data_IF_768905327785
#
_entry.id   IF_768905327785
#
_cell.length_a   1.000
_cell.length_b   1.000
_cell.length_c   1.000
_cell.angle_alpha   90.00
_cell.angle_beta   90.00
_cell.angle_gamma   90.00
#
_symmetry.space_group_name_H-M   'P 1'
#
loop_
_entity.id
_entity.type
_entity.pdbx_description
1 polymer ?
#
# COMPACT_ATOMS: atom_id res chain seq x y z
N UNK A 1 19.14 49.58 9.60
CA UNK A 1 18.53 48.42 9.94
C UNK A 1 17.61 48.16 9.16
N UNK A 2 18.07 47.44 8.06
CA UNK A 2 17.02 46.71 7.29
C UNK A 2 16.26 45.48 7.73
N UNK A 3 15.32 45.99 7.82
CA UNK A 3 13.97 44.28 7.54
C UNK A 3 14.39 43.97 7.12
N UNK A 4 14.26 42.46 7.38
CA UNK A 4 14.25 41.42 6.17
C UNK A 4 12.60 40.54 6.64
N UNK A 5 11.68 41.45 5.16
CA UNK A 5 10.67 40.51 5.46
C UNK A 5 11.07 39.00 4.75
N UNK A 6 10.87 38.14 5.42
CA UNK A 6 10.65 36.56 4.70
C UNK A 6 9.17 36.68 4.08
N UNK A 7 9.19 36.92 2.65
CA UNK A 7 7.94 36.49 2.48
C UNK A 7 7.42 34.99 2.07
N UNK A 8 7.42 34.61 3.08
CA UNK A 8 5.82 33.23 2.78
C UNK A 8 5.40 33.46 1.89
N UNK A 9 5.44 33.31 0.51
CA UNK A 9 4.49 33.22 -0.79
C UNK A 9 3.20 32.31 -0.12
N UNK A 10 2.11 33.25 0.25
CA UNK A 10 0.94 32.14 0.11
C UNK A 10 0.38 32.29 -1.07
N UNK A 11 0.41 31.20 -2.12
CA UNK A 11 -0.15 30.92 -2.95
C UNK A 11 -0.48 29.37 -2.51
N UNK A 12 -2.02 29.38 -1.85
CA UNK A 12 -2.47 27.88 -1.50
C UNK A 12 -3.23 27.03 -3.37
N UNK A 13 -2.71 27.72 -4.38
CA UNK A 13 -2.71 26.55 -5.67
C UNK A 13 -1.26 26.35 -6.08
N UNK A 14 -0.12 26.43 -5.29
CA UNK A 14 0.69 25.52 -5.51
C UNK A 14 0.50 24.73 -4.83
N UNK A 15 0.75 23.13 -6.02
CA UNK A 15 0.54 21.70 -5.55
C UNK A 15 2.34 21.46 -5.04
N UNK A 16 1.96 21.62 -4.07
CA UNK A 16 3.58 20.89 -2.91
C UNK A 16 3.52 19.41 -3.15
N UNK A 17 4.25 19.32 -4.01
CA UNK A 17 4.95 17.73 -4.51
C UNK A 17 6.03 17.11 -3.50
N UNK A 18 6.05 16.32 -2.66
CA UNK A 18 6.45 15.68 -1.78
C UNK A 18 6.86 14.33 -2.84
N UNK A 19 8.61 13.98 -1.93
CA UNK A 19 9.03 12.65 -2.47
C UNK A 19 8.82 11.75 -1.55
N UNK A 20 8.52 10.87 -1.27
CA UNK A 20 7.99 9.64 -0.50
C UNK A 20 10.13 9.50 0.20
N UNK A 21 10.08 9.50 1.30
CA UNK A 21 10.87 8.39 1.93
C UNK A 21 11.09 7.16 2.05
N UNK A 22 10.05 6.46 2.20
CA UNK A 22 9.98 5.03 2.05
C UNK A 22 8.87 4.65 1.37
N UNK A 23 9.08 3.34 1.59
CA UNK A 23 7.77 2.82 0.57
C UNK A 23 6.83 2.72 1.27
N UNK A 24 5.34 2.72 1.08
CA UNK A 24 4.48 2.09 2.20
C UNK A 24 3.34 1.01 0.88
N UNK A 25 2.93 0.38 1.81
CA UNK A 25 2.12 -0.97 0.82
C UNK A 25 1.27 -1.51 2.05
N UNK A 26 0.62 -2.65 1.55
CA UNK A 26 -0.32 -4.03 2.70
C UNK A 26 0.66 -4.99 2.37
N UNK A 27 0.08 -5.68 3.24
CA UNK A 27 0.05 -7.00 3.51
C UNK A 27 -0.77 -8.07 2.25
N UNK A 28 -0.61 -8.79 1.47
CA UNK A 28 -2.12 -9.46 0.52
C UNK A 28 -1.22 -10.82 0.77
N UNK A 29 -2.51 -11.77 -0.06
CA UNK A 29 -2.28 -13.00 -0.85
C UNK A 29 -2.69 -12.73 -2.24
N UNK A 30 -1.43 -13.11 -2.87
CA UNK A 30 -2.22 -13.10 -4.45
C UNK A 30 -1.40 -14.56 -5.09
N UNK A 31 -2.01 -14.73 -6.33
CA UNK A 31 -1.61 -15.99 -7.14
C UNK A 31 -0.25 -16.28 -7.18
N UNK A 32 -0.01 -17.59 -6.93
CA UNK A 32 1.16 -17.34 -6.57
C UNK A 32 1.64 -18.08 -8.47
N UNK A 33 3.13 -17.28 -8.67
CA UNK A 33 3.37 -17.49 -9.96
C UNK A 33 4.65 -18.45 -9.52
N UNK A 34 4.97 -19.41 -10.21
CA UNK A 34 5.93 -20.61 -10.17
C UNK A 34 7.05 -19.75 -11.25
N UNK A 35 8.57 -20.36 -10.25
CA UNK A 35 9.70 -19.78 -10.79
C UNK A 35 9.83 -17.78 -10.45
N UNK A 36 9.00 -17.40 -10.05
CA UNK A 36 8.54 -15.86 -9.59
C UNK A 36 8.89 -16.10 -8.22
N UNK A 37 7.56 -16.55 -7.55
CA UNK A 37 7.46 -16.61 -6.22
C UNK A 37 8.72 -18.00 -5.31
N UNK A 38 9.06 -17.86 -4.10
CA UNK A 38 9.43 -18.76 -3.52
C UNK A 38 8.69 -20.02 -3.24
N UNK A 39 9.26 -21.04 -3.55
CA UNK A 39 7.85 -22.42 -3.25
C UNK A 39 7.80 -22.05 -1.01
N UNK A 40 8.11 -21.63 -0.70
CA UNK A 40 8.43 -21.94 0.71
C UNK A 40 7.35 -20.16 1.10
N UNK A 41 6.77 -19.70 0.39
CA UNK A 41 5.41 -18.68 0.16
C UNK A 41 3.98 -19.21 -0.35
N UNK A 42 4.47 -20.37 -0.61
CA UNK A 42 2.89 -21.11 -1.50
C UNK A 42 2.28 -21.62 -0.22
N UNK A 43 0.64 -21.60 -0.83
CA UNK A 43 -0.31 -21.74 0.15
C UNK A 43 -1.36 -22.14 -0.73
N UNK A 44 -1.69 -23.10 -0.57
CA UNK A 44 -2.89 -23.91 -1.28
C UNK A 44 -4.08 -24.49 -0.31
N UNK A 45 -5.11 -23.31 -1.33
CA UNK A 45 -6.80 -23.12 -0.54
C UNK A 45 -7.70 -23.42 -1.52
N UNK A 46 -8.23 -23.82 -1.07
CA UNK A 46 -9.56 -24.64 -2.44
C UNK A 46 -9.24 -25.23 -3.58
N UNK A 47 -7.98 -25.87 -3.56
CA UNK A 47 -7.67 -25.95 -4.96
C UNK A 47 -7.08 -25.01 -6.23
N UNK A 48 -6.40 -23.89 -5.18
CA UNK A 48 -6.14 -22.87 -5.72
C UNK A 48 -4.47 -22.14 -5.07
N UNK A 49 -3.43 -22.00 -5.71
CA UNK A 49 -1.73 -21.68 -5.80
C UNK A 49 -2.12 -20.16 -4.89
N UNK A 50 -1.42 -19.46 -4.17
CA UNK A 50 -1.75 -18.73 -3.72
C UNK A 50 -0.13 -17.96 -3.11
N UNK A 51 0.18 -16.97 -3.32
CA UNK A 51 1.89 -16.82 -2.51
C UNK A 51 1.33 -16.13 -1.34
N UNK A 52 1.84 -15.95 -0.37
CA UNK A 52 1.40 -14.98 0.88
C UNK A 52 2.23 -14.01 1.16
N UNK A 53 2.46 -13.43 2.08
CA UNK A 53 2.96 -11.99 2.88
C UNK A 53 3.69 -11.21 1.30
N UNK A 54 2.91 -11.33 0.52
CA UNK A 54 3.20 -10.13 -0.78
C UNK A 54 3.05 -8.73 -0.09
N UNK A 55 4.27 -7.67 -0.65
CA UNK A 55 4.10 -6.36 0.06
C UNK A 55 3.61 -5.56 -1.29
N UNK A 56 1.87 -5.42 -1.47
CA UNK A 56 1.32 -4.53 -2.41
C UNK A 56 1.65 -3.05 -2.25
N UNK A 57 2.57 -2.82 -2.91
CA UNK A 57 3.06 -1.23 -3.18
C UNK A 57 2.14 -0.38 -3.22
N UNK A 58 2.06 0.91 -2.40
CA UNK A 58 0.87 1.79 -2.94
C UNK A 58 2.18 3.06 -3.62
N UNK A 59 3.23 3.32 -2.56
CA UNK A 59 4.09 4.28 -3.35
C UNK A 59 5.53 3.44 -3.01
N UNK A 60 6.61 4.27 -3.83
CA UNK A 60 7.85 3.47 -3.67
C UNK A 60 8.70 4.66 -2.97
N UNK A 61 9.44 5.07 -2.22
CA UNK A 61 10.95 5.90 -1.74
C UNK A 61 11.47 6.39 -3.25
N UNK A 62 11.45 7.64 -2.85
CA UNK A 62 12.06 8.55 -4.04
C UNK A 62 10.36 9.09 -5.13
N UNK A 63 9.40 8.45 -4.98
CA UNK A 63 8.18 8.67 -5.76
C UNK A 63 7.94 10.15 -5.26
N UNK A 64 7.41 11.02 -6.55
CA UNK A 64 6.81 12.13 -5.85
C UNK A 64 5.10 12.13 -5.68
N UNK A 65 4.81 12.40 -4.78
CA UNK A 65 3.30 12.40 -4.55
C UNK A 65 2.74 14.00 -4.29
N UNK A 66 1.66 13.92 -4.48
CA UNK A 66 1.20 15.32 -4.45
C UNK A 66 0.35 15.75 -2.30
N UNK A 67 0.95 16.86 -1.87
CA UNK A 67 0.52 16.94 -0.45
C UNK A 67 -1.30 16.73 -0.45
N UNK A 68 -2.14 15.71 -0.05
CA UNK A 68 -2.91 15.99 0.23
C UNK A 68 -3.84 14.20 -1.04
N UNK A 69 -3.00 13.96 -1.81
CA UNK A 69 -3.28 12.78 -2.54
C UNK A 69 -3.42 11.66 -2.20
N UNK A 70 -4.10 11.18 -2.88
CA UNK A 70 -5.04 9.90 -2.55
C UNK A 70 -4.67 8.80 -3.46
N UNK A 71 -3.84 7.59 -3.01
CA UNK A 71 -3.93 6.16 -4.21
C UNK A 71 -4.31 5.47 -3.20
N UNK A 72 -5.02 4.42 -4.13
CA UNK A 72 -6.22 3.68 -4.30
C UNK A 72 -5.62 2.34 -4.65
N UNK A 73 -6.38 1.03 -3.92
CA UNK A 73 -6.19 -0.07 -3.98
C UNK A 73 -7.68 -0.78 -4.09
N UNK A 74 -7.67 -1.87 -4.78
CA UNK A 74 -9.08 -2.61 -4.14
C UNK A 74 -8.99 -4.55 -3.95
N UNK A 75 -9.13 -4.74 -2.87
CA UNK A 75 -8.92 -6.37 -2.79
C UNK A 75 -10.32 -6.78 -2.64
N UNK A 76 -10.09 -8.70 -2.62
CA UNK A 76 -11.70 -9.19 -2.05
C UNK A 76 -10.71 -9.81 -1.35
N UNK A 77 -12.09 -10.11 0.02
CA UNK A 77 -11.67 -11.39 0.81
C UNK A 77 -11.28 -12.47 0.18
N UNK A 78 -10.91 -12.97 1.08
CA UNK A 78 -9.77 -14.47 0.21
C UNK A 78 -11.45 -15.79 0.92
N UNK A 79 -11.96 -15.34 1.30
CA UNK A 79 -13.15 -16.03 1.35
C UNK A 79 -14.53 -15.52 1.36
N UNK A 80 -15.14 -16.19 0.74
CA UNK A 80 -16.91 -15.28 0.11
C UNK A 80 -17.81 -14.96 2.00
N UNK A 81 -17.49 -15.89 2.60
CA UNK A 81 -18.00 -16.11 3.92
C UNK A 81 -17.45 -15.09 5.03
N UNK A 82 -16.02 -14.52 4.69
CA UNK A 82 -15.33 -13.96 5.85
C UNK A 82 -16.09 -13.19 6.04
N UNK A 83 -16.12 -12.67 7.78
CA UNK A 83 -17.01 -11.76 8.05
C UNK A 83 -15.85 -10.24 8.64
N UNK A 84 -15.12 -10.09 8.76
CA UNK A 84 -13.86 -9.42 9.12
C UNK A 84 -12.61 -9.44 8.31
N UNK A 85 -12.03 -8.60 7.90
CA UNK A 85 -10.63 -8.56 7.32
C UNK A 85 -9.50 -7.69 8.67
N UNK A 86 -8.77 -8.37 8.26
CA UNK A 86 -7.63 -7.17 8.61
C UNK A 86 -6.15 -7.35 8.02
N UNK A 87 -6.32 -6.14 7.51
CA UNK A 87 -5.35 -5.50 6.41
C UNK A 87 -4.00 -4.82 7.36
N UNK A 88 -3.02 -5.41 7.36
CA UNK A 88 -1.80 -4.60 7.91
C UNK A 88 -1.00 -3.65 6.83
N UNK A 89 -0.47 -2.91 7.03
CA UNK A 89 0.30 -1.58 6.79
C UNK A 89 1.34 -1.82 6.91
N UNK A 90 2.53 -1.61 5.60
CA UNK A 90 3.69 -2.04 5.69
C UNK A 90 4.46 -0.38 5.49
N UNK A 91 5.58 -0.39 6.20
CA UNK A 91 6.53 0.70 4.99
C UNK A 91 7.88 -0.27 5.13
N UNK A 92 8.92 0.39 4.48
CA UNK A 92 10.31 0.05 4.10
C UNK A 92 11.28 0.86 3.51
N UNK A 93 12.54 1.34 4.13
CA UNK A 93 13.56 2.03 3.98
C UNK A 93 13.99 1.31 2.93
N UNK A 94 13.92 0.23 2.99
CA UNK A 94 14.96 -0.24 1.67
C UNK A 94 14.30 -0.39 0.19
N UNK A 95 14.53 1.54 -0.45
CA UNK A 95 14.05 0.98 -1.74
C UNK A 95 14.53 2.57 -2.33
N UNK A 96 15.84 2.86 -2.26
CA UNK A 96 16.72 3.85 -2.94
C UNK A 96 16.09 2.77 -4.82
N UNK A 97 15.19 2.43 -5.22
CA UNK A 97 15.34 2.04 -6.65
C UNK A 97 15.87 3.47 -7.44
N UNK A 98 17.16 3.66 -8.39
CA UNK A 98 17.92 4.19 -9.21
C UNK A 98 16.83 3.53 -10.90
N UNK A 99 16.07 4.90 -11.21
CA UNK A 99 16.14 4.89 -12.66
C UNK A 99 15.09 3.31 -13.44
N UNK A 100 14.31 3.95 -13.75
CA UNK A 100 13.49 2.99 -14.93
C UNK A 100 14.59 3.37 -16.21
N UNK A 101 15.26 2.20 -16.53
CA UNK A 101 15.65 2.00 -18.18
C UNK A 101 14.55 1.66 -19.05
N UNK A 102 14.37 2.29 -20.09
CA UNK A 102 13.17 1.84 -21.06
C UNK A 102 13.50 0.93 -21.92
N UNK A 103 13.09 -0.17 -22.32
CA UNK A 103 13.36 -1.43 -23.17
C UNK A 103 13.83 -2.35 -23.28
N UNK A 104 13.20 -3.44 -22.93
CA UNK A 104 13.59 -4.56 -23.70
C UNK A 104 15.11 -5.16 -22.80
N UNK A 105 14.88 -5.55 -21.67
CA UNK A 105 15.57 -7.49 -21.52
C UNK A 105 15.14 -7.54 -19.94
N UNK A 106 14.98 -9.04 -19.70
CA UNK A 106 14.55 -9.76 -19.03
C UNK A 106 16.53 -9.53 -18.19
N UNK A 107 16.04 -9.00 -17.25
CA UNK A 107 17.12 -9.62 -16.00
C UNK A 107 16.67 -8.65 -14.85
N UNK A 108 16.01 -8.83 -13.81
CA UNK A 108 16.18 -8.32 -12.79
C UNK A 108 17.38 -7.67 -11.99
N UNK A 109 17.90 -6.59 -12.45
CA UNK A 109 18.77 -6.24 -11.82
C UNK A 109 19.04 -6.25 -10.23
N UNK A 110 20.12 -6.58 -9.85
CA UNK A 110 20.44 -6.93 -8.58
C UNK A 110 20.81 -5.66 -7.70
N UNK A 111 19.35 -5.31 -7.15
CA UNK A 111 18.96 -4.22 -6.01
C UNK A 111 17.96 -4.61 -5.40
N UNK A 112 18.22 -4.87 -4.20
CA UNK A 112 17.02 -5.44 -3.25
C UNK A 112 16.07 -5.19 -3.02
N UNK A 113 14.79 -5.50 -4.24
CA UNK A 113 13.35 -5.31 -4.57
C UNK A 113 12.78 -5.83 -3.46
N UNK A 114 12.17 -4.81 -2.36
CA UNK A 114 11.75 -5.93 -1.52
C UNK A 114 10.52 -6.31 -1.65
N UNK A 115 9.83 -7.35 -1.73
CA UNK A 115 8.56 -8.34 -2.63
C UNK A 115 7.94 -8.53 -1.62
N UNK A 116 8.06 -9.22 -0.28
CA UNK A 116 7.35 -9.79 1.19
C UNK A 116 7.54 -8.91 1.89
N UNK A 117 6.38 -8.68 2.79
CA UNK A 117 6.28 -7.94 3.73
C UNK A 117 7.15 -8.50 5.30
N UNK A 118 7.86 -10.26 4.43
CA UNK A 118 9.13 -10.67 5.77
C UNK A 118 10.40 -10.16 5.24
N UNK A 119 10.08 -9.84 3.73
CA UNK A 119 11.60 -9.26 4.14
C UNK A 119 12.34 -8.17 4.80
N UNK A 120 13.81 -8.17 4.65
CA UNK A 120 14.25 -7.37 5.68
C UNK A 120 14.83 -5.75 5.44
N UNK A 121 14.24 -5.36 6.65
CA UNK A 121 13.62 -3.51 6.54
C UNK A 121 12.57 -3.26 5.92
N UNK A 122 11.53 -4.53 6.09
CA UNK A 122 9.86 -3.94 6.25
C UNK A 122 9.49 -4.16 7.21
N UNK A 123 8.98 -2.95 7.77
CA UNK A 123 7.82 -2.86 9.14
C UNK A 123 6.49 -2.93 8.66
N UNK A 124 6.01 -3.37 10.06
CA UNK A 124 4.48 -2.61 9.96
C UNK A 124 4.51 -1.65 10.67
N UNK A 125 3.72 -0.69 10.11
CA UNK A 125 3.49 0.64 10.44
C UNK A 125 1.89 1.10 10.60
N UNK A 126 1.16 -0.07 10.31
CA UNK A 126 -0.41 -0.07 10.71
C UNK A 126 -1.34 -1.31 10.73
N UNK A 127 -2.71 -1.06 11.21
CA UNK A 127 -3.50 -2.00 10.85
C UNK A 127 -4.83 -1.49 10.36
N UNK A 128 -5.76 -1.98 9.33
CA UNK A 128 -6.79 -1.56 9.67
C UNK A 128 -7.94 -2.63 9.57
N UNK A 129 -8.68 -2.73 10.59
CA UNK A 129 -9.89 -4.01 10.92
C UNK A 129 -10.99 -3.61 10.57
N UNK A 130 -11.67 -4.12 9.39
CA UNK A 130 -13.00 -4.27 9.01
C UNK A 130 -14.03 -5.49 9.07
N UNK A 131 -14.99 -5.06 9.81
CA UNK A 131 -16.05 -5.81 9.84
C UNK A 131 -17.14 -5.64 8.63
N UNK A 132 -16.69 -7.22 8.11
CA UNK A 132 -18.05 -7.10 7.03
C UNK A 132 -19.31 -7.43 6.70
N UNK A 133 -19.84 -6.54 7.35
CA UNK A 133 -21.59 -6.74 7.36
C UNK A 133 -22.13 -6.65 6.18
N UNK A 134 -23.87 -7.42 6.45
CA UNK A 134 -24.39 -7.50 4.69
C UNK A 134 -24.17 -8.98 4.48
N UNK A 135 -25.06 -9.49 3.14
CA UNK A 135 -25.02 -10.23 2.35
C UNK A 135 -24.07 -10.11 1.20
N UNK A 136 -23.01 -10.83 1.04
CA UNK A 136 -22.33 -10.85 -0.12
C UNK A 136 -23.08 -10.59 -1.54
N UNK A 137 -22.38 -10.13 -2.37
CA UNK A 137 -23.07 -9.87 -3.32
C UNK A 137 -23.51 -11.22 -4.32
N UNK A 138 -24.29 -11.02 -5.01
CA UNK A 138 -24.44 -12.21 -6.15
C UNK A 138 -23.06 -12.97 -6.29
N UNK A 139 -23.21 -14.51 -6.70
CA UNK A 139 -22.20 -15.05 -6.75
C UNK A 139 -21.20 -14.61 -7.97
N UNK A 140 -21.99 -13.72 -9.03
CA UNK A 140 -21.05 -13.34 -10.02
C UNK A 140 -20.52 -12.25 -9.86
N UNK A 141 -20.51 -11.56 -8.70
CA UNK A 141 -20.03 -10.15 -8.34
C UNK A 141 -19.02 -10.45 -6.53
N UNK A 142 -17.96 -10.34 -6.92
CA UNK A 142 -17.17 -10.35 -5.79
C UNK A 142 -17.35 -9.06 -4.79
N UNK A 143 -17.26 -9.66 -3.40
CA UNK A 143 -17.21 -7.68 -2.50
C UNK A 143 -15.71 -7.12 -2.20
N UNK A 144 -15.76 -6.20 -2.92
CA UNK A 144 -15.04 -5.17 -2.54
C UNK A 144 -14.81 -4.35 -2.08
N UNK A 145 -13.33 -4.47 -1.29
CA UNK A 145 -12.08 -3.67 -0.54
C UNK A 145 -11.48 -2.55 -0.96
N UNK A 146 -12.15 -1.32 -0.94
CA UNK A 146 -11.50 -0.31 -1.49
C UNK A 146 -10.39 0.25 -0.15
N UNK A 147 -9.37 0.42 -0.55
CA UNK A 147 -7.89 0.41 0.26
C UNK A 147 -7.28 1.79 -0.10
N UNK A 148 -7.81 3.32 0.70
CA UNK A 148 -7.03 4.30 0.59
C UNK A 148 -5.78 4.86 1.11
N UNK A 149 -4.70 5.50 1.00
CA UNK A 149 -3.31 6.06 1.11
C UNK A 149 -3.46 7.50 0.95
N UNK A 150 -4.06 8.06 1.73
CA UNK A 150 -3.90 9.77 1.86
C UNK A 150 -2.77 10.17 2.24
N UNK A 151 -1.93 10.74 1.55
CA UNK A 151 -0.56 11.81 1.61
C UNK A 151 -0.62 13.01 2.79
N UNK A 152 -0.48 13.52 3.62
CA UNK A 152 -0.58 14.88 4.36
C UNK A 152 0.65 15.07 4.57
N UNK A 153 0.65 16.34 5.17
CA UNK A 153 1.94 17.32 5.03
C UNK A 153 2.82 16.00 6.25
N UNK A 154 1.81 15.57 6.83
CA UNK A 154 2.99 15.32 8.36
C UNK A 154 2.70 13.65 8.64
N UNK A 155 1.57 13.38 8.12
CA UNK A 155 0.58 11.72 7.93
C UNK A 155 0.20 11.11 6.98
N UNK A 156 0.38 9.99 6.93
CA UNK A 156 -0.16 9.04 6.33
C UNK A 156 -1.69 9.06 6.85
N UNK A 157 -2.75 9.12 5.92
CA UNK A 157 -3.80 8.64 6.66
C UNK A 157 -4.83 7.39 5.63
N UNK A 158 -4.29 6.04 5.89
CA UNK A 158 -4.64 4.98 5.04
C UNK A 158 -6.21 4.93 5.86
N UNK A 159 -6.99 4.49 4.81
CA UNK A 159 -8.38 3.71 4.95
C UNK A 159 -8.72 2.55 4.45
N UNK A 160 -9.83 1.90 5.00
CA UNK A 160 -10.12 0.90 4.30
C UNK A 160 -12.10 1.06 4.44
N UNK A 161 -12.56 0.77 2.92
CA UNK A 161 -14.15 0.97 3.01
C UNK A 161 -14.07 -0.10 2.20
N UNK A 162 -15.38 -1.22 2.87
CA UNK A 162 -16.24 -2.04 2.16
C UNK A 162 -17.44 -1.37 0.94
N UNK A 163 -17.38 -1.46 0.28
CA UNK A 163 -17.99 -1.08 -1.04
C UNK A 163 -19.55 -1.83 -0.92
N UNK A 164 -19.99 -2.60 0.02
CA UNK A 164 -20.98 -2.79 -0.09
C UNK A 164 -21.80 -2.21 1.33
N UNK A 165 -20.86 -2.53 2.50
CA UNK A 165 -21.86 -2.23 3.46
C UNK A 165 -21.64 -0.28 4.24
N UNK A 166 -20.58 -0.29 2.95
CA UNK A 166 -19.87 1.24 2.87
C UNK A 166 -19.47 1.29 4.41
N UNK A 167 -19.07 0.27 5.35
CA UNK A 167 -18.56 0.85 6.08
C UNK A 167 -17.28 0.59 6.07
N UNK A 168 -16.69 1.88 6.98
CA UNK A 168 -14.92 2.08 6.78
C UNK A 168 -14.68 2.03 7.99
N UNK A 169 -12.86 2.21 8.25
CA UNK A 169 -12.01 2.21 9.53
C UNK A 169 -10.74 2.20 8.44
N UNK A 170 -10.13 3.65 9.91
CA UNK A 170 -8.67 4.40 9.27
C UNK A 170 -7.94 4.14 10.42
N UNK A 171 -6.53 4.52 10.07
CA UNK A 171 -5.79 4.23 10.51
C UNK A 171 -4.11 5.93 10.32
N UNK A 172 -3.89 6.09 11.23
CA UNK A 172 -3.01 7.02 10.86
C UNK A 172 -1.50 6.93 10.98
N UNK A 173 -0.54 6.89 10.17
CA UNK A 173 1.09 6.30 10.16
C UNK A 173 2.18 7.87 10.31
N UNK A 174 2.04 7.74 11.36
CA UNK A 174 3.04 9.10 11.44
C UNK A 174 4.63 8.79 10.90
N UNK A 175 5.09 10.00 10.34
CA UNK A 175 6.05 9.66 9.66
C UNK A 175 7.53 10.51 11.02
N UNK A 176 7.21 10.86 11.76
CA UNK A 176 8.02 10.96 12.56
C UNK A 176 8.31 10.13 13.89
N UNK A 177 8.03 8.49 13.84
CA UNK A 177 8.00 7.87 14.49
C UNK A 177 8.63 6.70 13.42
N UNK A 178 9.18 6.88 12.78
CA UNK A 178 9.21 5.89 11.64
C UNK A 178 10.70 5.66 11.46
#
# INVERSE_FOLDING_TARGET
MMVTVVLFGLDPSVIQVRRCTMTYGVGVLNKFMRGIHPQGKLLVRDGREWCADIFDKFVTADQSVGVGETLLRRYTPARADQTTIVLHLYCSHKEKVMVSVPLYHLYCSHKEKVMFVTDDGVEKCGTLKLILEGTAPSPAKRREIQVRMRFGDTEILASAVDLVSQRSVTAHINFLNL
#
